data_IF_847030755996
#
_entry.id   IF_847030755996
#
_cell.length_a   1.000
_cell.length_b   1.000
_cell.length_c   1.000
_cell.angle_alpha   90.00
_cell.angle_beta   90.00
_cell.angle_gamma   90.00
#
_symmetry.space_group_name_H-M   'P 1'
#
loop_
_entity.id
_entity.type
_entity.pdbx_description
1 polymer ?
#
# COMPACT_ATOMS: atom_id res chain seq x y z
N UNK A 1 1.54 -11.50 -13.30
CA UNK A 1 1.02 -10.53 -13.10
C UNK A 1 0.97 -10.78 -11.86
N UNK A 2 1.12 -10.18 -10.93
CA UNK A 2 1.41 -9.71 -9.62
C UNK A 2 0.64 -8.86 -8.71
N UNK A 3 -0.48 -9.72 -7.50
CA UNK A 3 -1.60 -9.03 -7.10
C UNK A 3 -0.49 -9.00 -5.47
N UNK A 4 -0.82 -7.56 -4.85
CA UNK A 4 -0.44 -7.55 -3.32
C UNK A 4 -1.08 -6.68 -2.76
N UNK A 5 -1.95 -6.85 -1.16
CA UNK A 5 -2.43 -6.37 -0.13
C UNK A 5 -1.65 -5.60 0.72
N UNK A 6 -1.88 -3.74 0.10
CA UNK A 6 -0.95 -2.87 0.81
C UNK A 6 -2.03 -2.60 2.11
N UNK A 7 -1.25 -1.86 3.19
CA UNK A 7 -1.91 -1.63 4.45
C UNK A 7 -1.13 -0.73 4.24
N UNK A 8 -2.09 0.75 4.97
CA UNK A 8 -1.27 2.25 5.39
C UNK A 8 -2.20 2.38 6.09
N UNK A 9 -1.08 3.82 6.88
CA UNK A 9 -1.80 4.39 7.96
C UNK A 9 -2.41 5.26 7.06
N UNK A 10 -3.59 5.82 7.64
CA UNK A 10 -4.27 7.17 7.39
C UNK A 10 -4.26 8.08 8.31
N UNK A 11 -3.72 9.46 8.54
CA UNK A 11 -4.60 10.33 9.27
C UNK A 11 -5.90 10.36 8.76
N UNK A 12 -6.65 10.50 9.52
CA UNK A 12 -8.16 10.67 9.18
C UNK A 12 -8.23 12.44 10.46
N UNK A 13 -7.76 13.23 9.36
CA UNK A 13 -7.87 14.44 10.15
C UNK A 13 -8.59 15.17 9.44
N UNK A 14 -10.05 15.66 10.29
CA UNK A 14 -10.63 16.95 9.98
C UNK A 14 -10.33 18.33 10.43
N UNK A 15 -10.39 18.93 9.51
CA UNK A 15 -9.53 19.95 9.59
C UNK A 15 -10.18 21.08 10.75
N UNK A 16 -10.06 19.86 12.10
CA UNK A 16 -9.98 21.23 13.41
C UNK A 16 -9.19 20.35 14.25
N UNK A 17 -8.18 21.20 15.17
CA UNK A 17 -7.39 20.84 15.71
C UNK A 17 -7.61 19.92 17.40
N UNK A 18 -8.46 18.35 17.24
CA UNK A 18 -8.58 17.92 17.54
C UNK A 18 -7.86 16.64 17.13
N UNK A 19 -7.25 15.57 18.37
CA UNK A 19 -6.78 14.55 17.95
C UNK A 19 -6.90 13.68 16.35
N UNK A 20 -5.90 13.62 15.63
CA UNK A 20 -5.84 12.91 14.47
C UNK A 20 -6.05 11.11 14.83
N UNK A 21 -7.61 10.58 14.31
CA UNK A 21 -7.67 9.50 14.27
C UNK A 21 -6.83 8.69 13.45
N UNK A 22 -6.06 7.94 14.16
CA UNK A 22 -5.07 6.84 12.88
C UNK A 22 -5.64 5.82 12.58
N UNK A 23 -6.54 5.57 11.52
CA UNK A 23 -6.81 4.83 10.77
C UNK A 23 -5.88 4.01 9.39
N UNK A 24 -6.26 2.65 9.53
CA UNK A 24 -5.50 1.76 8.68
C UNK A 24 -6.74 1.85 7.48
N UNK A 25 -6.16 1.89 6.47
CA UNK A 25 -6.65 1.36 5.05
C UNK A 25 -6.16 0.64 4.04
N UNK A 26 -6.76 -0.75 3.78
CA UNK A 26 -5.72 -1.57 3.22
C UNK A 26 -6.47 -1.40 1.75
N UNK A 27 -5.34 -1.47 0.60
CA UNK A 27 -5.20 -1.25 -0.70
C UNK A 27 -5.25 -3.19 -1.61
N UNK A 28 -5.68 -3.10 -2.85
CA UNK A 28 -5.35 -3.99 -3.35
C UNK A 28 -4.45 -3.57 -4.89
N UNK A 29 -3.38 -3.69 -4.83
CA UNK A 29 -2.59 -3.33 -5.99
C UNK A 29 -2.29 -4.66 -6.84
N UNK A 30 -2.69 -4.27 -8.33
CA UNK A 30 -1.74 -5.12 -9.43
C UNK A 30 -0.86 -4.83 -9.99
N UNK A 31 0.47 -5.27 -10.10
CA UNK A 31 1.57 -5.11 -10.62
C UNK A 31 1.69 -5.79 -12.00
N UNK A 32 2.02 -5.81 -13.19
CA UNK A 32 3.15 -6.18 -14.75
C UNK A 32 4.15 -5.77 -14.26
N UNK A 33 4.92 -7.27 -14.17
CA UNK A 33 6.40 -7.53 -14.34
C UNK A 33 6.54 -8.89 -14.11
N UNK A 34 7.86 -8.76 -14.87
CA UNK A 34 8.30 -10.34 -15.31
C UNK A 34 8.95 -10.72 -14.22
N UNK A 35 9.00 -9.89 -13.28
CA UNK A 35 9.85 -10.59 -11.52
C UNK A 35 9.03 -10.06 -10.80
N UNK A 36 8.76 -10.67 -9.42
CA UNK A 36 7.85 -10.50 -8.27
C UNK A 36 8.84 -9.48 -7.45
N UNK A 37 10.18 -9.42 -7.94
CA UNK A 37 10.94 -8.31 -6.66
C UNK A 37 10.92 -7.10 -7.37
N UNK A 38 10.93 -6.98 -8.71
CA UNK A 38 9.90 -5.79 -9.23
C UNK A 38 8.72 -5.49 -9.69
N UNK A 39 8.57 -6.35 -9.20
CA UNK A 39 6.81 -5.82 -8.85
C UNK A 39 6.81 -5.22 -7.36
N UNK A 40 6.98 -6.19 -6.36
CA UNK A 40 7.30 -5.58 -5.21
C UNK A 40 7.97 -4.47 -4.92
N UNK A 41 9.16 -4.17 -5.73
CA UNK A 41 9.63 -2.28 -5.77
C UNK A 41 9.08 -1.75 -6.34
N UNK A 42 8.45 -1.86 -7.20
CA UNK A 42 7.08 -0.58 -8.38
C UNK A 42 6.09 -0.07 -7.12
N UNK A 43 5.33 -1.16 -5.86
CA UNK A 43 4.59 -0.84 -5.37
C UNK A 43 4.84 -0.35 -4.37
N UNK A 44 6.55 -0.64 -3.92
CA UNK A 44 7.33 -0.11 -2.48
C UNK A 44 7.19 1.43 -3.13
N UNK A 45 7.84 1.94 -4.16
CA UNK A 45 8.35 3.00 -4.37
C UNK A 45 6.53 4.08 -4.90
N UNK A 46 5.56 3.22 -5.02
CA UNK A 46 4.31 3.81 -5.50
C UNK A 46 3.37 4.22 -3.94
N UNK A 47 3.72 3.30 -3.16
CA UNK A 47 2.58 3.76 -1.71
C UNK A 47 3.97 4.86 -0.69
N UNK A 48 5.19 4.21 -0.49
CA UNK A 48 6.48 5.13 0.28
C UNK A 48 6.02 6.33 0.01
N UNK A 49 6.23 6.70 -1.29
CA UNK A 49 6.23 7.77 -1.66
C UNK A 49 5.06 9.11 -1.34
N UNK A 50 3.89 8.41 -0.58
CA UNK A 50 2.52 9.32 -0.31
C UNK A 50 2.13 8.63 1.05
N UNK A 51 2.22 7.87 1.55
CA UNK A 51 1.73 7.03 2.69
C UNK A 51 2.21 6.40 3.36
N UNK A 52 1.97 6.37 4.83
CA UNK A 52 3.07 5.86 5.85
C UNK A 52 2.37 4.22 5.59
N UNK A 53 3.17 3.21 5.26
CA UNK A 53 3.26 1.78 4.97
C UNK A 53 3.57 1.21 5.46
N UNK A 54 2.15 0.43 6.37
CA UNK A 54 2.15 -0.66 7.55
C UNK A 54 2.23 -2.00 7.05
N UNK A 55 2.24 -2.21 5.90
CA UNK A 55 2.84 -3.94 5.61
C UNK A 55 2.14 -3.79 4.22
N UNK A 56 3.22 -4.68 3.09
CA UNK A 56 2.81 -4.95 1.94
C UNK A 56 2.67 -6.62 2.21
N UNK A 57 1.82 -7.57 1.43
CA UNK A 57 1.76 -8.73 1.61
C UNK A 57 1.03 -9.33 -0.26
N UNK A 58 2.20 -10.06 -0.40
CA UNK A 58 1.65 -10.60 -1.74
C UNK A 58 0.44 -11.67 -1.38
N UNK A 59 -0.55 -11.13 -2.65
CA UNK A 59 -1.61 -12.56 -2.39
C UNK A 59 -2.37 -13.02 -3.14
N UNK A 60 -1.44 -12.70 -4.60
CA UNK A 60 -1.70 -13.89 -5.88
C UNK A 60 -0.44 -13.82 -7.04
N UNK A 61 -0.11 -15.06 -7.52
CA UNK A 61 0.56 -14.95 -8.69
C UNK A 61 -0.31 -15.13 -10.03
N UNK A 62 -0.51 -14.10 -10.76
CA UNK A 62 -1.16 -14.57 -11.87
C UNK A 62 -0.04 -15.88 -13.00
N UNK A 63 -0.37 -16.95 -13.47
CA UNK A 63 0.62 -17.58 -14.17
C UNK A 63 -0.37 -17.66 -15.23
#
# INVERSE_FOLDING_TARGET
MYEFRVRVGIGIGGEEEGEIERGEQAFIISAESENELDAEDQIRFLVENKLEVLNISQIKIGG
#
